data_IF_221576471971
#
_entry.id   IF_221576471971
#
_cell.length_a   1.000
_cell.length_b   1.000
_cell.length_c   1.000
_cell.angle_alpha   90.00
_cell.angle_beta   90.00
_cell.angle_gamma   90.00
#
_symmetry.space_group_name_H-M   'P 1'
#
loop_
_entity.id
_entity.type
_entity.pdbx_description
1 polymer ?
#
# COMPACT_ATOMS: atom_id res chain seq x y z
N UNK A 1 -8.99 -11.35 -13.57
CA UNK A 1 -7.80 -10.41 -13.60
C UNK A 1 -8.43 -8.52 -13.79
N UNK A 2 -8.39 -7.94 -12.84
CA UNK A 2 -9.16 -6.76 -13.50
C UNK A 2 -8.27 -5.51 -14.18
N UNK A 3 -8.59 -4.69 -14.44
CA UNK A 3 -7.59 -3.59 -15.37
C UNK A 3 -8.10 -2.06 -14.55
N UNK A 4 -7.16 -2.02 -13.85
CA UNK A 4 -7.04 -0.59 -13.08
C UNK A 4 -6.65 0.63 -13.77
N UNK A 5 -7.00 1.75 -13.72
CA UNK A 5 -5.97 2.69 -14.61
C UNK A 5 -5.01 3.09 -13.52
N UNK A 6 -3.83 3.49 -13.77
CA UNK A 6 -3.28 4.41 -12.78
C UNK A 6 -2.73 5.70 -12.76
N UNK A 7 -4.36 6.69 -12.20
CA UNK A 7 -3.64 8.03 -11.68
C UNK A 7 -3.80 8.06 -10.48
N UNK A 8 -2.73 8.66 -9.73
CA UNK A 8 -2.72 9.12 -8.61
C UNK A 8 -3.37 10.75 -7.95
N UNK A 9 -3.64 11.54 -9.00
CA UNK A 9 -4.24 12.46 -9.13
C UNK A 9 -5.79 12.29 -9.15
N UNK A 10 -6.03 11.03 -9.66
CA UNK A 10 -7.96 11.30 -9.89
C UNK A 10 -8.32 10.45 -8.39
N UNK A 11 -9.12 11.13 -7.51
CA UNK A 11 -9.60 11.34 -5.98
C UNK A 11 -10.93 10.42 -6.29
N UNK A 12 -11.24 10.32 -7.34
CA UNK A 12 -12.78 8.94 -7.66
C UNK A 12 -12.07 7.86 -8.06
N UNK A 13 -10.80 7.92 -8.47
CA UNK A 13 -10.78 6.55 -8.61
C UNK A 13 -9.84 6.06 -7.35
N UNK A 14 -9.07 7.27 -6.61
CA UNK A 14 -8.53 6.37 -5.54
C UNK A 14 -9.71 6.04 -4.40
N UNK A 15 -10.71 6.63 -4.25
CA UNK A 15 -12.14 6.15 -3.42
C UNK A 15 -12.26 4.74 -3.58
N UNK A 16 -12.56 4.46 -5.34
CA UNK A 16 -13.37 3.32 -5.84
C UNK A 16 -12.00 2.68 -5.74
N UNK A 17 -10.94 2.76 -5.92
CA UNK A 17 -10.13 1.94 -5.38
C UNK A 17 -9.78 1.39 -3.84
N UNK A 18 -9.88 2.18 -2.94
CA UNK A 18 -10.16 1.15 -1.28
C UNK A 18 -11.38 0.82 -1.48
N UNK A 19 -12.26 1.43 -1.63
CA UNK A 19 -14.03 0.70 -1.33
C UNK A 19 -14.02 -0.70 -1.91
N UNK A 20 -13.22 -1.16 -2.88
CA UNK A 20 -13.86 -2.08 -4.05
C UNK A 20 -12.74 -2.91 -4.97
N UNK A 21 -12.23 -1.84 -5.82
CA UNK A 21 -10.92 -2.76 -6.34
C UNK A 21 -9.73 -3.65 -5.97
N UNK A 22 -9.06 -2.65 -4.46
CA UNK A 22 -8.34 -3.65 -3.88
C UNK A 22 -8.78 -4.90 -3.24
N UNK A 23 -10.25 -4.67 -2.76
CA UNK A 23 -10.32 -6.20 -2.37
C UNK A 23 -10.97 -7.28 -3.26
N UNK A 24 -11.31 -6.50 -4.54
CA UNK A 24 -11.88 -7.30 -5.92
C UNK A 24 -10.65 -8.30 -6.62
N UNK A 25 -9.49 -7.16 -6.25
CA UNK A 25 -8.39 -7.90 -6.93
C UNK A 25 -7.60 -8.89 -6.24
N UNK A 26 -7.30 -8.53 -4.74
CA UNK A 26 -7.03 -9.95 -3.89
C UNK A 26 -8.29 -10.76 -3.26
N UNK A 27 -9.32 -10.73 -3.79
CA UNK A 27 -10.15 -12.14 -3.99
C UNK A 27 -9.68 -13.49 -4.96
N UNK A 28 -8.90 -13.12 -6.02
CA UNK A 28 -8.10 -14.02 -6.52
C UNK A 28 -6.67 -14.31 -6.59
N UNK A 29 -6.52 -13.76 -5.20
CA UNK A 29 -4.95 -14.26 -4.68
C UNK A 29 -5.11 -15.68 -3.69
N UNK A 30 -4.26 -16.43 -4.12
CA UNK A 30 -4.19 -17.53 -3.53
C UNK A 30 -2.90 -18.10 -2.63
N UNK A 31 -2.77 -18.65 -1.67
CA UNK A 31 -1.36 -19.37 -0.68
C UNK A 31 -0.73 -19.23 -1.36
N UNK A 32 -0.64 -20.02 -2.83
CA UNK A 32 -0.23 -20.74 -3.53
C UNK A 32 0.38 -19.60 -4.81
N UNK A 33 -0.31 -18.57 -5.02
CA UNK A 33 0.07 -18.04 -6.03
C UNK A 33 1.56 -17.09 -5.75
N UNK A 34 1.99 -17.86 -6.49
CA UNK A 34 3.58 -17.02 -7.05
C UNK A 34 3.85 -15.28 -7.53
N UNK A 35 4.96 -14.48 -6.87
CA UNK A 35 4.81 -13.37 -7.64
C UNK A 35 5.59 -13.27 -8.80
N UNK A 36 5.41 -11.98 -9.74
CA UNK A 36 6.16 -12.13 -11.06
C UNK A 36 7.14 -11.34 -10.41
N UNK A 37 7.70 -11.04 -9.57
CA UNK A 37 8.83 -10.76 -8.89
C UNK A 37 9.04 -10.48 -7.42
N UNK A 38 10.37 -10.95 -7.45
CA UNK A 38 10.67 -11.07 -5.70
C UNK A 38 10.68 -12.45 -5.29
N UNK A 39 10.93 -12.38 -4.22
CA UNK A 39 10.88 -13.34 -3.43
C UNK A 39 9.42 -13.29 -2.04
N UNK A 40 8.69 -12.39 -2.02
CA UNK A 40 7.95 -12.44 -1.20
C UNK A 40 6.77 -13.40 -1.32
N UNK A 41 5.98 -14.07 -0.37
CA UNK A 41 4.60 -15.00 -0.49
C UNK A 41 3.29 -14.28 -1.06
N UNK A 42 2.72 -14.87 -0.89
CA UNK A 42 0.87 -14.11 -1.12
C UNK A 42 0.70 -13.64 0.26
N UNK A 43 1.09 -14.40 1.59
CA UNK A 43 0.60 -14.54 2.98
C UNK A 43 1.65 -13.23 3.04
N UNK A 44 2.66 -13.20 2.97
CA UNK A 44 3.73 -12.01 3.55
C UNK A 44 3.51 -11.04 2.75
N UNK A 45 2.84 -10.90 1.58
CA UNK A 45 2.58 -9.13 1.29
C UNK A 45 1.28 -9.10 1.82
N UNK A 46 -0.22 -9.67 2.09
CA UNK A 46 -1.13 -9.57 2.86
C UNK A 46 -0.53 -8.98 4.17
N UNK A 47 0.17 -9.38 4.80
CA UNK A 47 0.89 -8.82 6.26
C UNK A 47 1.58 -8.07 6.23
N UNK A 48 2.22 -7.55 5.24
CA UNK A 48 2.79 -5.92 4.63
C UNK A 48 1.83 -5.18 4.38
N UNK A 49 1.12 -5.08 3.56
CA UNK A 49 0.01 -3.98 3.16
C UNK A 49 -1.09 -3.74 4.58
N UNK A 50 -1.57 -4.84 5.82
CA UNK A 50 -1.66 -4.96 6.82
C UNK A 50 -0.55 -3.77 7.71
N UNK A 51 0.75 -4.30 7.67
CA UNK A 51 1.63 -3.27 8.45
C UNK A 51 1.77 -1.78 7.95
N UNK A 52 1.62 -1.58 6.97
CA UNK A 52 1.39 -0.48 6.37
C UNK A 52 0.25 0.80 6.60
N UNK A 53 -0.86 -0.04 6.30
CA UNK A 53 -2.45 0.82 7.42
C UNK A 53 -2.27 0.61 8.49
N UNK A 54 -1.55 0.00 9.17
CA UNK A 54 -1.85 -0.11 10.68
C UNK A 54 -0.56 1.54 11.27
N UNK A 55 0.53 1.46 10.49
CA UNK A 55 1.31 2.69 10.01
C UNK A 55 0.77 4.01 9.81
N UNK A 56 -0.14 4.18 8.72
CA UNK A 56 -0.87 5.10 8.61
C UNK A 56 -2.03 5.55 9.55
N UNK A 57 -2.71 4.52 10.50
CA UNK A 57 -3.43 4.61 11.71
C UNK A 57 -2.87 5.35 13.38
N UNK A 58 -1.68 5.45 13.12
CA UNK A 58 -0.94 5.57 14.08
C UNK A 58 -0.56 4.37 15.10
N UNK A 59 -1.58 3.06 14.69
CA UNK A 59 -0.72 2.22 15.47
C UNK A 59 -0.02 1.68 15.47
N UNK A 60 0.77 1.83 15.00
CA UNK A 60 2.34 1.19 14.62
C UNK A 60 2.76 3.01 14.56
N UNK A 61 3.84 3.46 15.46
CA UNK A 61 4.66 4.47 15.35
C UNK A 61 6.22 4.50 14.60
N UNK A 62 6.25 5.51 13.50
CA UNK A 62 7.51 5.10 12.87
C UNK A 62 8.11 6.27 12.61
N UNK A 63 9.40 6.26 12.98
CA UNK A 63 10.55 7.61 12.50
C UNK A 63 10.58 7.91 11.12
N UNK A 64 11.03 8.54 11.03
CA UNK A 64 11.26 9.03 9.67
C UNK A 64 12.83 9.43 8.93
N UNK A 65 13.07 8.67 8.46
CA UNK A 65 14.64 8.45 7.77
C UNK A 65 14.99 8.91 6.58
N UNK A 66 14.20 9.94 5.93
CA UNK A 66 14.25 11.19 5.28
C UNK A 66 15.11 12.07 5.67
N UNK A 67 16.29 12.95 5.76
CA UNK A 67 17.02 14.12 6.22
C UNK A 67 15.77 15.29 5.75
N UNK A 68 15.11 16.22 6.79
CA UNK A 68 14.77 17.12 6.16
C UNK A 68 14.38 17.82 5.59
N UNK A 69 15.48 18.46 4.84
CA UNK A 69 15.97 19.09 3.95
C UNK A 69 15.73 18.52 2.29
N UNK A 70 15.50 17.03 2.48
CA UNK A 70 14.78 16.28 1.30
C UNK A 70 13.33 16.15 1.55
N UNK A 71 12.92 15.96 2.31
CA UNK A 71 11.13 15.47 2.44
C UNK A 71 10.41 16.17 1.48
N UNK A 72 10.69 17.22 1.05
CA UNK A 72 9.50 18.04 -0.06
C UNK A 72 9.84 17.39 -1.31
N UNK A 73 10.70 17.08 -1.43
CA UNK A 73 11.44 16.12 -2.79
C UNK A 73 11.17 14.84 -2.87
N UNK A 74 10.93 14.08 -1.59
CA UNK A 74 10.70 12.53 -1.68
C UNK A 74 8.97 12.78 -1.89
N UNK A 75 8.40 13.66 -1.23
CA UNK A 75 6.82 13.78 -1.21
C UNK A 75 6.44 14.33 -2.49
N UNK A 76 6.97 14.85 -3.15
CA UNK A 76 6.59 14.97 -4.59
C UNK A 76 6.59 13.69 -5.11
N UNK A 77 7.08 12.26 -5.29
CA UNK A 77 6.85 11.18 -5.70
C UNK A 77 4.96 10.51 -5.48
N UNK A 78 4.46 11.22 -4.26
CA UNK A 78 2.89 10.75 -3.88
C UNK A 78 1.94 11.67 -5.00
N UNK A 79 2.51 13.30 -6.09
CA UNK A 79 1.59 13.43 -6.48
C UNK A 79 1.89 13.18 -8.17
N UNK A 80 3.25 12.48 -8.59
CA UNK A 80 3.41 12.45 -9.79
C UNK A 80 3.32 11.01 -10.34
N UNK A 81 2.94 10.25 -11.63
CA UNK A 81 2.75 9.45 -12.28
C UNK A 81 3.63 8.57 -12.16
N UNK A 82 4.83 8.37 -11.81
CA UNK A 82 6.12 7.55 -11.46
C UNK A 82 5.18 6.12 -10.35
N UNK A 83 5.17 5.11 -10.97
CA UNK A 83 4.96 3.99 -9.91
C UNK A 83 6.17 3.54 -9.17
N UNK A 84 6.07 3.29 -8.21
CA UNK A 84 7.27 2.40 -7.08
C UNK A 84 7.98 1.17 -8.01
N UNK A 85 9.40 1.46 -8.07
CA UNK A 85 9.89 0.88 -8.69
C UNK A 85 10.30 -0.99 -8.11
N UNK A 86 10.39 -1.51 -8.80
CA UNK A 86 10.52 -2.90 -8.64
C UNK A 86 11.46 -3.20 -7.97
N UNK A 87 12.92 -2.42 -7.42
CA UNK A 87 13.91 -2.88 -7.21
C UNK A 87 13.53 -2.18 -5.46
N UNK A 88 12.35 -1.40 -5.23
CA UNK A 88 12.63 -0.29 -4.08
C UNK A 88 12.54 -1.24 -2.91
N UNK A 89 13.24 -0.96 -1.91
CA UNK A 89 13.58 -1.78 -0.46
C UNK A 89 12.65 -0.92 0.78
N UNK A 90 11.99 -1.14 0.98
CA UNK A 90 11.08 -0.46 2.19
C UNK A 90 12.44 -0.24 3.54
N UNK A 91 13.13 0.54 4.48
CA UNK A 91 14.45 1.19 5.08
C UNK A 91 13.54 -0.06 6.63
N UNK A 92 12.58 0.38 6.70
CA UNK A 92 11.51 -0.69 7.96
C UNK A 92 11.58 -2.32 7.67
N UNK A 93 12.20 -2.84 6.88
CA UNK A 93 11.88 -4.49 6.11
C UNK A 93 13.57 -5.18 6.20
N UNK A 94 13.93 -5.89 6.81
CA UNK A 94 15.16 -6.37 6.18
C UNK A 94 15.22 -6.82 5.32
N UNK A 95 16.49 -7.59 4.91
CA UNK A 95 16.70 -8.31 3.18
C UNK A 95 15.75 -9.63 3.37
N UNK A 96 15.44 -9.96 4.62
CA UNK A 96 14.96 -11.43 4.49
C UNK A 96 13.31 -11.53 4.74
N UNK A 97 12.25 -12.36 4.29
CA UNK A 97 11.02 -12.51 4.53
C UNK A 97 11.06 -12.36 6.11
N UNK A 98 10.51 -11.71 6.95
CA UNK A 98 9.93 -11.90 8.35
C UNK A 98 9.09 -13.27 8.94
N UNK A 99 9.14 -13.93 9.71
CA UNK A 99 8.42 -14.67 10.21
C UNK A 99 6.67 -14.34 10.08
N UNK A 100 6.02 -15.26 9.68
CA UNK A 100 4.64 -14.64 9.81
C UNK A 100 4.12 -14.78 11.01
N UNK A 101 3.12 -13.73 11.04
CA UNK A 101 2.34 -13.31 12.17
C UNK A 101 0.58 -13.91 12.30
N UNK A 102 0.42 -14.60 11.18
CA UNK A 102 -0.88 -14.78 11.17
C UNK A 102 -0.70 -16.72 10.83
N UNK A 103 -1.72 -17.39 11.61
CA UNK A 103 -1.67 -18.65 11.31
C UNK A 103 -2.02 -19.14 10.26
N UNK A 104 -2.76 -18.47 9.70
CA UNK A 104 -3.57 -19.12 7.81
C UNK A 104 -3.49 -17.52 7.26
N UNK A 105 -3.37 -18.40 5.63
CA UNK A 105 -3.31 -17.43 4.60
C UNK A 105 -5.13 -16.92 4.76
N UNK A 106 -6.03 -17.57 5.33
CA UNK A 106 -7.72 -17.04 5.37
C UNK A 106 -7.84 -16.21 6.38
N UNK A 107 -7.03 -15.97 7.91
CA UNK A 107 -6.64 -15.09 8.83
C UNK A 107 -6.02 -13.83 8.59
N UNK A 108 -5.01 -13.95 7.57
CA UNK A 108 -4.80 -12.42 7.15
C UNK A 108 -5.20 -11.61 6.31
N UNK A 109 -5.82 -12.87 5.42
CA UNK A 109 -7.26 -11.71 4.46
C UNK A 109 -7.89 -11.28 5.54
N UNK A 110 -8.49 -11.69 6.41
CA UNK A 110 -9.30 -11.27 6.93
C UNK A 110 -9.06 -10.00 7.96
N UNK A 111 -7.80 -9.99 7.87
CA UNK A 111 -7.22 -8.85 8.49
C UNK A 111 -6.96 -7.72 7.96
N UNK A 112 -6.73 -8.27 7.14
CA UNK A 112 -6.43 -7.28 6.15
C UNK A 112 -7.60 -6.22 5.52
N UNK A 113 -9.33 -6.96 5.35
CA UNK A 113 -10.32 -6.61 5.11
C UNK A 113 -10.17 -5.31 6.24
N UNK A 114 -9.65 -5.75 7.58
CA UNK A 114 -10.16 -5.11 8.83
C UNK A 114 -9.49 -3.94 8.72
N UNK A 115 -8.20 -4.14 8.35
CA UNK A 115 -7.06 -3.06 8.94
C UNK A 115 -7.19 -1.55 7.65
N UNK A 116 -7.79 -2.12 6.73
CA UNK A 116 -8.48 -1.42 5.42
C UNK A 116 -9.96 -0.86 5.75
N UNK A 117 -10.39 -1.56 6.46
CA UNK A 117 -11.54 -0.55 6.78
C UNK A 117 -11.25 0.58 7.62
N UNK A 118 -10.37 0.04 8.57
CA UNK A 118 -9.99 0.51 9.99
C UNK A 118 -8.97 1.88 9.58
N UNK A 119 -8.48 1.99 8.70
CA UNK A 119 -7.97 2.71 7.93
C UNK A 119 -8.80 3.92 7.15
N UNK A 120 -9.80 3.31 6.58
CA UNK A 120 -11.23 4.19 6.17
C UNK A 120 -11.54 5.54 6.85
N UNK A 121 -12.22 4.56 8.18
CA UNK A 121 -12.69 5.22 9.29
C UNK A 121 -11.89 5.91 10.05
N UNK A 122 -11.10 5.65 10.11
CA UNK A 122 -9.89 6.65 10.96
C UNK A 122 -9.79 8.37 10.75
N UNK A 123 -9.56 8.30 8.99
CA UNK A 123 -9.35 9.84 8.53
C UNK A 123 -11.25 10.10 8.22
N UNK A 124 -11.82 9.89 8.00
CA UNK A 124 -13.32 9.94 7.92
C UNK A 124 -13.37 10.69 9.36
N UNK A 125 -12.94 10.13 10.52
CA UNK A 125 -13.40 10.42 11.65
C UNK A 125 -12.67 11.27 12.44
N UNK A 126 -11.55 11.53 11.82
CA UNK A 126 -10.23 12.33 12.32
C UNK A 126 -9.43 12.40 11.24
N UNK A 127 -10.11 13.76 10.20
CA UNK A 127 -9.68 14.00 8.85
C UNK A 127 -8.00 15.67 9.03
N UNK A 128 -8.39 15.53 10.22
CA UNK A 128 -6.92 16.38 10.58
C UNK A 128 -5.65 15.15 11.23
N UNK A 129 -6.08 14.07 10.98
CA UNK A 129 -4.91 13.25 11.57
C UNK A 129 -3.32 13.38 10.88
N UNK A 130 -2.61 13.04 11.67
CA UNK A 130 -0.84 13.31 10.76
C UNK A 130 -0.30 12.47 11.37
N UNK A 131 -0.10 10.81 10.78
CA UNK A 131 1.13 10.14 11.10
C UNK A 131 2.33 10.40 10.19
N UNK A 132 3.36 9.88 10.66
CA UNK A 132 4.61 9.53 9.94
C UNK A 132 5.03 8.23 9.50
N UNK A 133 4.94 8.45 8.00
CA UNK A 133 6.13 7.78 7.06
C UNK A 133 7.22 7.70 7.10
N UNK A 134 8.04 6.37 6.82
CA UNK A 134 9.37 6.78 7.55
C UNK A 134 10.20 7.24 5.87
N UNK A 135 9.35 7.57 5.43
CA UNK A 135 10.46 7.66 3.62
C UNK A 135 9.84 9.48 3.15
N UNK A 136 8.58 9.46 3.64
CA UNK A 136 7.92 11.09 3.35
C UNK A 136 7.89 11.81 4.64
N UNK A 137 7.60 11.47 5.80
CA UNK A 137 7.67 12.49 7.19
C UNK A 137 6.25 12.14 7.05
N UNK A 138 5.37 13.55 8.25
CA UNK A 138 4.02 13.50 8.39
C UNK A 138 3.38 13.74 7.26
N UNK A 139 2.39 12.62 7.25
CA UNK A 139 1.42 12.78 6.39
C UNK A 139 -0.42 12.89 6.81
N UNK A 140 -0.67 13.72 6.25
CA UNK A 140 -2.38 13.65 7.04
C UNK A 140 -3.01 12.17 5.80
N UNK A 141 -4.73 12.64 5.67
CA UNK A 141 -5.51 11.83 4.82
C UNK A 141 -5.41 11.94 3.44
N UNK A 142 -5.01 12.61 2.92
CA UNK A 142 -4.92 12.35 1.45
C UNK A 142 -3.80 12.21 0.76
N UNK A 143 -2.28 12.61 1.42
CA UNK A 143 -1.28 12.14 1.23
C UNK A 143 -0.61 10.25 1.47
N UNK A 144 -1.56 10.16 2.50
CA UNK A 144 -1.59 8.54 2.70
C UNK A 144 -2.36 7.79 2.32
N UNK A 145 -3.67 8.54 1.73
CA UNK A 145 -4.14 7.65 0.41
C UNK A 145 -3.01 7.53 -0.81
N UNK A 146 -2.46 8.54 -1.55
CA UNK A 146 -2.24 8.62 -2.32
C UNK A 146 -0.85 7.34 -2.12
N UNK A 147 -0.18 7.67 -1.52
CA UNK A 147 0.98 6.84 -0.74
C UNK A 147 0.20 4.72 -0.72
N UNK A 148 -0.89 4.81 0.03
CA UNK A 148 -1.26 3.43 0.01
C UNK A 148 -1.57 3.22 -1.55
N UNK A 149 -2.35 4.07 -2.29
CA UNK A 149 -2.95 4.06 -3.86
C UNK A 149 -1.70 2.87 -4.46
N UNK A 150 -0.50 3.85 -5.01
CA UNK A 150 0.98 3.61 -5.29
C UNK A 150 1.30 2.12 -4.78
N UNK A 151 1.50 2.21 -3.26
CA UNK A 151 2.07 0.90 -2.68
C UNK A 151 1.17 -0.70 -2.91
N UNK A 152 -0.25 -0.47 -2.74
CA UNK A 152 -0.67 -1.26 -3.08
C UNK A 152 -1.10 -2.01 -4.38
N UNK A 153 -1.32 -0.99 -5.28
CA UNK A 153 -1.23 -0.91 -6.91
C UNK A 153 -0.05 -1.78 -7.12
N UNK A 154 1.22 -1.43 -6.87
CA UNK A 154 2.91 -2.22 -7.19
C UNK A 154 2.20 -3.37 -6.78
N UNK A 155 1.84 -3.98 -5.18
CA UNK A 155 1.77 -5.46 -4.88
C UNK A 155 0.92 -5.98 -5.33
N UNK A 156 0.12 -5.39 -6.09
CA UNK A 156 -1.39 -6.01 -7.22
C UNK A 156 -0.56 -6.35 -8.25
N UNK A 157 0.60 -5.67 -9.38
CA UNK A 157 0.91 -5.96 -10.26
C UNK A 157 1.98 -6.94 -9.84
N UNK A 158 2.57 -7.10 -8.98
CA UNK A 158 3.68 -8.21 -7.99
C UNK A 158 2.79 -9.38 -8.31
N UNK A 159 1.91 -9.53 -8.01
CA UNK A 159 1.42 -10.94 -8.12
C UNK A 159 0.13 -10.53 -8.89
N UNK A 160 0.27 -10.46 -10.77
CA UNK A 160 -0.66 -10.56 -11.47
C UNK A 160 -1.65 -10.09 -11.18
N UNK A 161 -2.39 -9.47 -10.09
CA UNK A 161 -4.03 -9.66 -9.86
C UNK A 161 -4.34 -8.37 -10.66
N UNK A 162 -3.74 -7.45 -11.49
CA UNK A 162 -4.39 -6.37 -12.17
C UNK A 162 -3.50 -6.24 -13.86
N UNK A 163 -4.41 -5.27 -14.41
CA UNK A 163 -3.70 -5.94 -15.65
C UNK A 163 -3.27 -3.63 -15.65
N UNK A 164 -1.82 -3.78 -16.03
CA UNK A 164 -2.11 -2.45 -16.29
C UNK A 164 -2.43 -1.61 -17.63
N UNK A 165 -3.97 -0.99 -17.43
CA UNK A 165 -3.79 -0.31 -18.30
C UNK A 165 -2.91 0.61 -19.16
N UNK A 166 -2.45 0.23 -20.27
CA UNK A 166 -1.40 1.39 -20.75
C UNK A 166 -1.77 2.37 -20.62
N UNK A 167 -1.21 3.58 -20.39
CA UNK A 167 -1.21 5.05 -20.52
C UNK A 167 -0.85 5.63 -21.95
N UNK A 168 -1.98 5.88 -23.13
CA UNK A 168 -2.55 5.97 -23.93
C UNK A 168 -1.29 6.86 -24.04
N UNK A 169 -0.33 6.53 -25.15
CA UNK A 169 0.28 7.56 -25.85
C UNK A 169 -0.02 8.97 -26.39
#
# INVERSE_FOLDING_TARGET
MIAIPFDVNDNKLRASFFNHHLLDAIADLTEQTPPLWGNMTAQHMLEHLIWAFQCSTGTIVLACHTPENLLERAKRFLYDTRQTPHSFKNPELGENASSLLFSSFADTNTALRKELTHFLEHFRSQPGAVHVHPIFGPLGAEEWQRSHFKHCYHHLLQFGLIDQLGTAS
#
